data_IF_442883449991
#
_entry.id   IF_442883449991
#
_cell.length_a   1.000
_cell.length_b   1.000
_cell.length_c   1.000
_cell.angle_alpha   90.00
_cell.angle_beta   90.00
_cell.angle_gamma   90.00
#
_symmetry.space_group_name_H-M   'P 1'
#
loop_
_entity.id
_entity.type
_entity.pdbx_description
1 polymer ?
#
# COMPACT_ATOMS: atom_id res chain seq x y z
N UNK A 1 -24.62 -34.66 -5.21
CA UNK A 1 -25.00 -33.36 -4.77
C UNK A 1 -24.61 -32.91 -3.81
N UNK A 2 -23.98 -33.47 -2.65
CA UNK A 2 -23.28 -32.87 -1.74
C UNK A 2 -21.54 -32.43 -2.45
N UNK A 3 -20.91 -33.52 -3.19
CA UNK A 3 -19.53 -33.13 -3.48
C UNK A 3 -19.25 -32.11 -4.63
N UNK A 4 -20.26 -31.66 -5.19
CA UNK A 4 -20.28 -30.70 -6.42
C UNK A 4 -20.00 -29.47 -5.44
N UNK A 5 -21.21 -29.35 -4.38
CA UNK A 5 -20.99 -28.36 -3.76
C UNK A 5 -19.95 -28.29 -3.03
N UNK A 6 -19.39 -28.78 -2.37
CA UNK A 6 -18.17 -28.60 -1.83
C UNK A 6 -16.72 -28.14 -2.69
N UNK A 7 -17.04 -28.66 -4.26
CA UNK A 7 -15.87 -28.26 -4.76
C UNK A 7 -16.28 -26.68 -5.38
N UNK A 8 -17.10 -26.29 -5.37
CA UNK A 8 -17.99 -25.08 -5.82
C UNK A 8 -16.92 -24.02 -4.68
N UNK A 9 -17.90 -24.55 -3.17
CA UNK A 9 -17.23 -23.70 -2.37
C UNK A 9 -15.76 -23.60 -2.04
N UNK A 10 -14.94 -24.36 -2.16
CA UNK A 10 -13.13 -24.47 -2.39
C UNK A 10 -13.15 -23.39 -3.79
N UNK A 11 -13.77 -23.72 -4.82
CA UNK A 11 -13.39 -22.77 -5.50
C UNK A 11 -13.65 -21.13 -5.36
N UNK A 12 -14.56 -21.05 -4.61
CA UNK A 12 -15.26 -19.00 -4.40
C UNK A 12 -13.97 -19.49 -2.91
N UNK A 13 -14.00 -20.49 -2.16
CA UNK A 13 -12.65 -19.86 -1.10
C UNK A 13 -11.59 -19.30 -1.75
N UNK A 14 -10.99 -20.14 -2.77
CA UNK A 14 -9.36 -19.89 -3.45
C UNK A 14 -9.59 -18.47 -3.83
N UNK A 15 -10.56 -18.11 -5.09
CA UNK A 15 -10.62 -16.88 -6.04
C UNK A 15 -10.98 -15.81 -4.58
N UNK A 16 -11.77 -16.00 -3.64
CA UNK A 16 -11.80 -15.03 -2.49
C UNK A 16 -9.90 -14.28 -1.97
N UNK A 17 -9.38 -15.60 -1.92
CA UNK A 17 -7.97 -15.53 -1.02
C UNK A 17 -7.19 -15.13 -2.46
N UNK A 18 -7.15 -15.34 -3.40
CA UNK A 18 -6.69 -15.18 -4.55
C UNK A 18 -7.04 -13.92 -5.00
N UNK A 19 -8.06 -13.04 -5.24
CA UNK A 19 -8.35 -12.02 -5.15
C UNK A 19 -7.98 -10.96 -4.01
N UNK A 20 -8.66 -11.35 -2.38
CA UNK A 20 -7.83 -10.60 -1.49
C UNK A 20 -6.18 -10.60 -1.66
N UNK A 21 -5.84 -11.36 -1.67
CA UNK A 21 -3.90 -11.28 -1.96
C UNK A 21 -3.63 -10.34 -2.90
N UNK A 22 -4.19 -10.02 -4.09
CA UNK A 22 -3.81 -8.96 -5.10
C UNK A 22 -4.22 -7.55 -5.22
N UNK A 23 -5.78 -7.75 -4.43
CA UNK A 23 -6.60 -6.48 -4.14
C UNK A 23 -6.52 -5.84 -2.73
N UNK A 24 -6.64 -7.06 -1.75
CA UNK A 24 -6.46 -6.29 -0.51
C UNK A 24 -5.03 -5.52 0.03
N UNK A 25 -5.27 -4.05 -0.43
CA UNK A 25 -4.65 -3.15 0.26
C UNK A 25 -4.33 -3.56 1.71
N UNK A 26 -2.95 -3.71 2.06
CA UNK A 26 -3.07 -4.70 3.47
C UNK A 26 -3.03 -2.60 4.52
N UNK A 27 -4.43 -2.73 4.77
CA UNK A 27 -4.64 -1.73 5.94
C UNK A 27 -3.66 -2.81 7.05
N UNK A 28 -2.66 -2.65 7.14
CA UNK A 28 -2.05 -3.13 8.93
C UNK A 28 -2.18 -1.76 9.58
N UNK A 29 -3.11 -2.37 10.63
CA UNK A 29 -3.12 -1.22 11.56
C UNK A 29 -2.01 -0.94 12.43
N UNK A 30 -1.48 -0.18 12.09
CA UNK A 30 -0.03 0.38 12.53
C UNK A 30 -0.77 1.34 13.60
N UNK A 31 -0.34 0.45 14.86
CA UNK A 31 -0.13 0.84 16.15
C UNK A 31 1.22 1.56 16.29
N UNK A 32 1.05 2.98 16.05
CA UNK A 32 2.13 3.58 15.56
C UNK A 32 2.34 5.10 16.32
N UNK A 33 3.56 5.19 17.89
CA UNK A 33 3.97 6.29 18.35
C UNK A 33 3.70 7.51 18.03
N UNK A 34 2.86 8.30 18.50
CA UNK A 34 2.71 10.08 18.63
C UNK A 34 4.06 10.68 18.51
N UNK A 35 4.93 9.92 18.58
CA UNK A 35 6.43 10.66 18.45
C UNK A 35 6.80 10.69 17.02
N UNK A 36 6.68 11.86 16.38
CA UNK A 36 7.18 12.37 15.15
C UNK A 36 8.97 12.52 14.99
N UNK A 37 9.14 11.02 15.20
CA UNK A 37 10.35 10.87 14.29
C UNK A 37 10.39 11.52 12.87
N UNK A 38 11.66 12.04 12.56
CA UNK A 38 12.16 11.68 10.68
C UNK A 38 11.68 10.83 9.76
N UNK A 39 11.36 9.56 10.35
CA UNK A 39 11.08 8.65 9.62
C UNK A 39 9.57 8.25 9.92
N UNK A 40 8.55 9.37 10.34
CA UNK A 40 7.18 8.68 10.72
C UNK A 40 6.70 8.14 9.84
N UNK A 41 5.83 7.27 9.67
CA UNK A 41 5.07 6.57 8.26
C UNK A 41 3.78 7.09 8.56
N UNK A 42 3.82 8.39 9.38
CA UNK A 42 2.46 9.15 9.55
C UNK A 42 2.29 10.70 9.06
N UNK A 43 1.66 10.87 8.23
CA UNK A 43 1.47 12.27 7.87
C UNK A 43 1.31 13.63 9.49
N UNK A 44 1.52 14.92 8.84
CA UNK A 44 0.99 15.27 10.11
C UNK A 44 -0.17 15.53 10.59
N UNK A 45 -1.40 14.50 9.62
CA UNK A 45 -2.84 14.45 10.26
C UNK A 45 -3.17 13.66 10.74
N UNK A 46 -1.95 12.52 10.70
CA UNK A 46 -2.12 11.05 11.86
C UNK A 46 -2.46 10.06 10.43
N UNK A 47 -2.53 10.15 9.37
CA UNK A 47 -2.74 9.49 8.10
C UNK A 47 -1.32 8.59 7.77
N UNK A 48 -1.90 7.60 7.68
CA UNK A 48 -0.68 6.77 7.08
C UNK A 48 0.13 7.48 5.71
N UNK A 49 0.99 7.69 5.47
CA UNK A 49 1.59 7.44 4.66
C UNK A 49 1.43 6.53 3.13
N UNK A 50 1.61 6.96 2.24
CA UNK A 50 1.05 6.13 0.99
C UNK A 50 3.00 5.55 1.21
N UNK A 51 2.56 4.29 0.50
CA UNK A 51 3.72 3.24 0.53
C UNK A 51 3.70 2.27 -0.51
N UNK A 52 4.78 2.61 -1.62
CA UNK A 52 4.68 1.71 -2.88
C UNK A 52 5.41 0.23 -3.04
N UNK A 53 5.36 -0.69 -3.47
CA UNK A 53 5.98 -1.96 -3.31
C UNK A 53 7.23 -1.51 -4.30
N UNK A 54 6.78 -1.44 -5.60
CA UNK A 54 7.89 -1.19 -6.55
C UNK A 54 8.38 0.65 -6.66
N UNK A 55 9.79 0.74 -7.32
CA UNK A 55 10.05 2.18 -7.15
C UNK A 55 9.39 2.43 -8.45
N UNK A 56 8.84 1.94 -9.67
CA UNK A 56 8.23 1.91 -11.15
C UNK A 56 6.81 2.33 -10.30
N UNK A 57 6.14 2.21 -9.57
CA UNK A 57 4.90 2.51 -9.44
C UNK A 57 5.24 3.44 -8.35
N UNK A 58 5.90 3.93 -7.67
CA UNK A 58 6.14 5.28 -7.42
C UNK A 58 6.77 6.60 -7.79
N UNK A 59 7.52 6.01 -8.65
CA UNK A 59 7.52 6.91 -10.01
C UNK A 59 6.49 7.41 -11.02
N UNK A 60 5.89 6.21 -11.27
CA UNK A 60 4.33 6.96 -11.70
C UNK A 60 3.61 7.68 -10.95
N UNK A 61 3.44 7.05 -10.05
CA UNK A 61 2.67 8.19 -9.29
C UNK A 61 2.46 9.44 -8.76
N UNK A 62 4.08 9.64 -8.48
CA UNK A 62 5.02 11.09 -8.55
C UNK A 62 4.82 11.82 -9.40
N UNK A 63 5.11 11.46 -11.12
CA UNK A 63 4.54 12.13 -11.97
C UNK A 63 3.02 12.49 -12.08
N UNK A 64 2.23 11.69 -11.63
CA UNK A 64 1.09 12.34 -11.49
C UNK A 64 0.95 13.25 -11.09
N UNK A 65 1.23 13.02 -9.62
CA UNK A 65 1.28 14.16 -8.60
C UNK A 65 1.92 15.57 -8.91
N UNK A 66 2.83 15.50 -10.12
CA UNK A 66 3.72 16.72 -10.49
C UNK A 66 2.69 17.21 -11.55
N UNK A 67 1.90 16.22 -12.16
CA UNK A 67 1.17 16.94 -13.07
C UNK A 67 -0.40 17.25 -12.58
N UNK A 68 -0.65 16.80 -11.64
CA UNK A 68 -2.15 17.66 -10.53
C UNK A 68 -1.39 18.30 -9.76
N UNK A 69 -0.71 18.58 -9.36
CA UNK A 69 -0.23 19.83 -8.51
C UNK A 69 0.89 20.84 -8.75
N UNK A 70 1.35 20.51 -9.85
CA UNK A 70 2.62 21.08 -10.18
C UNK A 70 4.49 20.80 -9.33
N UNK A 71 4.10 20.45 -8.11
CA UNK A 71 5.05 19.71 -7.34
C UNK A 71 6.08 18.73 -7.86
N UNK A 72 6.92 18.90 -8.03
CA UNK A 72 8.43 18.26 -8.58
C UNK A 72 8.44 17.11 -7.13
N UNK A 73 7.84 15.98 -7.28
CA UNK A 73 8.38 14.83 -6.11
C UNK A 73 9.35 13.67 -6.32
N UNK A 74 10.19 13.80 -5.18
CA UNK A 74 10.87 12.48 -5.62
C UNK A 74 10.80 11.01 -4.95
N UNK A 75 10.95 9.87 -5.58
CA UNK A 75 10.99 8.59 -4.74
C UNK A 75 12.65 8.49 -4.32
N UNK A 76 11.85 7.92 -3.02
CA UNK A 76 12.90 7.55 -2.28
C UNK A 76 12.64 6.31 -1.71
N UNK A 77 13.83 5.01 -1.73
CA UNK A 77 13.40 4.45 -0.24
C UNK A 77 13.31 4.71 0.88
N UNK A 78 12.62 3.64 1.88
CA UNK A 78 12.26 4.09 3.09
C UNK A 78 13.41 2.62 3.98
N UNK A 79 14.38 3.03 5.01
CA UNK A 79 14.99 1.89 5.50
C UNK A 79 14.20 1.17 6.41
N UNK A 80 13.99 2.20 7.45
CA UNK A 80 11.89 1.56 8.04
C UNK A 80 11.77 -0.21 7.56
N UNK A 81 10.84 0.37 6.57
CA UNK A 81 10.16 -0.51 6.19
C UNK A 81 10.25 -0.84 4.90
N UNK A 82 11.37 -0.66 4.32
CA UNK A 82 11.97 -1.35 2.37
C UNK A 82 11.24 -1.23 1.74
N UNK A 83 10.11 -0.18 1.57
CA UNK A 83 8.91 0.10 1.18
C UNK A 83 9.37 1.72 0.28
N UNK A 84 8.78 2.13 -0.69
CA UNK A 84 9.20 3.06 -1.76
C UNK A 84 8.03 4.12 -1.23
N UNK A 85 8.29 5.52 -1.11
CA UNK A 85 7.68 6.43 -0.75
C UNK A 85 8.09 7.65 -1.83
N UNK A 86 6.65 8.82 -1.89
CA UNK A 86 7.28 9.91 -2.83
C UNK A 86 7.19 11.26 -1.58
N UNK A 87 7.96 11.77 -2.11
CA UNK A 87 8.63 13.00 -0.32
C UNK A 87 8.99 14.45 -1.82
N UNK A 88 9.57 15.59 -0.40
CA UNK A 88 10.18 16.65 -1.58
C UNK A 88 11.77 16.81 -1.10
#
# INVERSE_FOLDING_TARGET
>A
MTLAILLIAVGVIFAVFYFSGRYGGRKRIGTTSLRRRPHSHVTANGRAKIAYPSREDAQVQARKMEVRDGVQMGVYRCDTCAKWHIGH
#
